data_IF_769465054351
#
_entry.id   IF_769465054351
#
_cell.length_a   1.000
_cell.length_b   1.000
_cell.length_c   1.000
_cell.angle_alpha   90.00
_cell.angle_beta   90.00
_cell.angle_gamma   90.00
#
_symmetry.space_group_name_H-M   'P 1'
#
loop_
_entity.id
_entity.type
_entity.pdbx_description
1 polymer ?
#
# COMPACT_ATOMS: atom_id res chain seq x y z
N UNK A 1 4.95 12.11 1.12
CA UNK A 1 4.67 10.73 2.16
C UNK A 1 3.32 10.48 1.79
N UNK A 2 2.05 11.53 3.06
CA UNK A 2 0.71 10.58 2.95
C UNK A 2 -0.39 11.48 1.73
N UNK A 3 -0.03 12.72 1.02
CA UNK A 3 -0.08 13.03 -0.35
C UNK A 3 0.20 11.87 -1.45
N UNK A 4 1.20 11.14 -1.71
CA UNK A 4 1.74 10.65 -2.66
C UNK A 4 0.54 9.37 -2.04
N UNK A 5 0.83 8.20 -0.80
CA UNK A 5 -0.10 6.96 -0.84
C UNK A 5 -1.58 7.66 -0.98
N UNK A 6 -1.95 8.73 -0.70
CA UNK A 6 -3.46 9.20 -1.26
C UNK A 6 -3.81 8.78 -2.41
N UNK A 7 -2.65 9.75 -3.25
CA UNK A 7 -3.00 9.49 -4.90
C UNK A 7 -2.49 8.15 -5.41
N UNK A 8 -2.14 7.59 -5.01
CA UNK A 8 -2.22 5.98 -5.36
C UNK A 8 -2.82 5.10 -5.23
N UNK A 9 -3.64 5.37 -4.00
CA UNK A 9 -4.52 4.41 -4.19
C UNK A 9 -5.90 4.86 -4.30
N UNK A 10 -6.12 6.20 -4.44
CA UNK A 10 -7.61 7.11 -4.90
C UNK A 10 -7.72 6.89 -6.79
N UNK A 11 -6.35 7.32 -7.39
CA UNK A 11 -6.42 7.45 -8.63
C UNK A 11 -5.47 6.90 -9.53
N UNK A 12 -4.10 6.49 -9.16
CA UNK A 12 -3.63 5.87 -9.98
C UNK A 12 -3.52 4.23 -10.22
N UNK A 13 -3.95 3.49 -8.93
CA UNK A 13 -4.24 2.09 -8.98
C UNK A 13 -5.13 1.72 -9.42
N UNK A 14 -6.65 2.27 -8.95
CA UNK A 14 -7.81 2.02 -10.15
C UNK A 14 -7.37 2.36 -11.29
N UNK A 15 -7.25 3.15 -11.70
CA UNK A 15 -6.33 3.49 -13.58
C UNK A 15 -5.82 2.49 -13.70
N UNK A 16 -4.36 2.11 -13.45
CA UNK A 16 -3.63 0.66 -13.74
C UNK A 16 -4.13 -0.86 -13.83
N UNK A 17 -5.38 -0.68 -12.67
CA UNK A 17 -6.05 -2.44 -12.80
C UNK A 17 -7.08 -2.21 -13.79
N UNK A 18 -7.41 -1.15 -14.07
CA UNK A 18 -8.27 -1.19 -15.68
C UNK A 18 -7.48 -1.05 -16.87
N UNK A 19 -6.36 -0.80 -17.02
CA UNK A 19 -5.59 -0.80 -18.16
C UNK A 19 -5.02 -2.41 -18.45
N UNK A 20 -4.72 -2.90 -16.93
CA UNK A 20 -4.23 -4.23 -16.80
C UNK A 20 -6.06 -5.60 -17.21
N UNK A 21 -7.21 -5.12 -17.26
CA UNK A 21 -8.34 -5.61 -17.05
C UNK A 21 -8.64 -5.02 -19.32
N UNK A 22 -8.40 -3.83 -19.61
CA UNK A 22 -8.69 -3.72 -20.73
C UNK A 22 -7.44 -4.46 -21.67
N UNK A 23 -6.13 -4.19 -21.21
CA UNK A 23 -4.84 -5.65 -21.97
C UNK A 23 -5.12 -6.88 -21.82
N UNK A 24 -6.25 -7.27 -20.84
CA UNK A 24 -6.59 -9.07 -21.03
C UNK A 24 -7.53 -9.08 -22.04
N UNK A 25 -8.61 -8.17 -22.01
CA UNK A 25 -9.55 -8.64 -23.02
C UNK A 25 -8.76 -8.23 -24.24
N UNK A 26 -8.43 -7.74 -24.21
CA UNK A 26 -7.51 -7.44 -25.72
C UNK A 26 -6.66 -8.51 -26.13
N UNK A 27 -5.70 -9.06 -25.18
CA UNK A 27 -4.99 -10.73 -25.38
C UNK A 27 -5.99 -11.62 -25.74
N UNK A 28 -6.88 -11.67 -25.14
CA UNK A 28 -7.70 -12.90 -25.44
C UNK A 28 -8.06 -13.00 -26.94
N UNK A 29 -8.47 -12.02 -27.45
CA UNK A 29 -8.72 -11.64 -28.97
C UNK A 29 -7.73 -11.70 -29.98
N UNK A 30 -6.72 -11.78 -29.47
CA UNK A 30 -5.17 -11.72 -30.20
C UNK A 30 -4.94 -10.31 -30.80
N UNK A 31 -5.13 -9.26 -29.88
CA UNK A 31 -5.02 -7.70 -30.58
C UNK A 31 -3.76 -7.43 -29.90
N UNK A 32 -3.35 -7.80 -28.57
CA UNK A 32 -1.77 -7.76 -27.83
C UNK A 32 -1.73 -8.53 -27.36
N UNK A 33 -0.05 -8.52 -27.06
CA UNK A 33 0.65 -9.48 -27.11
C UNK A 33 0.93 -9.72 -25.39
N UNK A 34 1.10 -11.41 -25.24
CA UNK A 34 1.38 -11.85 -23.54
C UNK A 34 2.49 -10.67 -22.72
N UNK A 35 3.27 -9.96 -23.44
CA UNK A 35 4.85 -9.18 -22.58
C UNK A 35 3.77 -7.80 -21.98
N UNK A 36 2.89 -7.35 -23.57
CA UNK A 36 1.97 -6.03 -23.22
C UNK A 36 1.39 -6.26 -21.93
N UNK A 37 0.58 -7.26 -21.99
CA UNK A 37 -0.40 -7.64 -21.16
C UNK A 37 0.36 -7.82 -19.47
N UNK A 38 1.58 -8.25 -19.18
CA UNK A 38 2.37 -8.59 -18.47
C UNK A 38 3.02 -7.21 -17.47
N UNK A 39 3.43 -6.48 -18.51
CA UNK A 39 3.43 -5.12 -18.68
C UNK A 39 2.95 -4.37 -17.68
N UNK A 40 1.70 -3.98 -18.56
CA UNK A 40 0.77 -3.65 -17.49
C UNK A 40 0.45 -4.17 -16.19
N UNK A 41 0.49 -5.56 -15.70
CA UNK A 41 0.54 -6.34 -14.60
C UNK A 41 1.57 -5.80 -13.82
N UNK A 42 3.09 -5.83 -14.51
CA UNK A 42 4.20 -5.16 -13.42
C UNK A 42 4.16 -3.78 -13.10
N UNK A 43 3.47 -2.76 -13.94
CA UNK A 43 2.99 -1.57 -13.78
C UNK A 43 2.21 -1.18 -12.22
N UNK A 44 1.03 -2.26 -12.25
CA UNK A 44 0.45 -2.15 -11.43
C UNK A 44 0.77 -2.49 -10.18
N UNK A 45 1.84 -3.86 -9.90
CA UNK A 45 2.51 -3.86 -9.01
C UNK A 45 3.60 -2.89 -8.25
N UNK A 46 3.90 -2.04 -9.22
CA UNK A 46 5.15 -0.78 -9.02
C UNK A 46 4.28 0.22 -8.39
N UNK A 47 3.40 0.45 -8.77
CA UNK A 47 2.03 1.19 -8.02
C UNK A 47 1.91 0.86 -6.54
N UNK A 48 1.30 -0.32 -6.55
CA UNK A 48 1.56 -1.06 -5.34
C UNK A 48 2.27 -0.95 -4.14
N UNK A 49 3.78 -1.23 -4.67
CA UNK A 49 4.93 -0.98 -4.16
C UNK A 49 5.30 0.74 -3.52
N UNK A 50 4.90 1.16 -4.20
CA UNK A 50 5.40 2.77 -4.52
C UNK A 50 4.25 2.74 -3.23
N UNK A 51 2.72 2.80 -3.01
CA UNK A 51 1.96 3.18 -2.30
C UNK A 51 2.23 2.81 -0.44
N UNK A 52 2.98 1.32 -0.61
CA UNK A 52 3.00 0.81 0.46
C UNK A 52 4.02 1.74 1.23
N UNK A 53 5.46 2.04 0.90
CA UNK A 53 6.35 3.00 0.55
C UNK A 53 6.28 3.93 1.00
N UNK A 54 5.34 4.91 0.52
CA UNK A 54 4.96 6.13 0.89
C UNK A 54 4.09 6.08 2.37
N UNK A 55 2.93 5.49 2.68
CA UNK A 55 2.39 5.31 3.55
C UNK A 55 3.60 4.55 4.90
N UNK A 56 4.79 3.69 5.02
CA UNK A 56 5.75 3.71 5.33
C UNK A 56 6.05 4.55 6.15
N UNK A 57 6.71 5.59 4.58
CA UNK A 57 7.34 7.04 5.43
C UNK A 57 7.01 7.65 5.96
N UNK A 58 5.52 8.01 5.96
CA UNK A 58 5.02 8.64 6.50
C UNK A 58 5.00 8.19 8.12
N UNK A 59 4.49 6.73 8.64
CA UNK A 59 4.35 6.43 9.48
C UNK A 59 5.91 6.09 10.30
N UNK A 60 7.10 6.45 9.98
CA UNK A 60 8.15 6.34 10.30
C UNK A 60 8.43 8.14 10.65
N UNK A 61 8.21 9.05 9.98
CA UNK A 61 8.45 10.30 10.32
C UNK A 61 7.30 10.88 10.87
N UNK A 62 6.16 10.33 11.18
CA UNK A 62 5.41 10.39 12.57
C UNK A 62 6.24 10.24 13.57
N UNK A 63 6.42 8.99 13.96
CA UNK A 63 7.40 7.77 14.77
C UNK A 63 8.52 8.81 14.86
N UNK A 64 9.05 9.32 14.61
CA UNK A 64 10.25 10.31 14.58
C UNK A 64 10.04 11.72 14.99
N UNK A 65 8.89 12.34 14.74
CA UNK A 65 8.27 13.60 15.60
C UNK A 65 7.73 13.08 16.97
N UNK A 66 6.79 12.28 17.06
CA UNK A 66 7.03 11.64 18.53
C UNK A 66 8.01 11.53 19.71
N UNK A 67 8.76 10.50 19.05
CA UNK A 67 10.06 10.46 20.06
C UNK A 67 10.72 12.20 20.35
N UNK A 68 10.79 12.99 18.95
CA UNK A 68 11.70 14.65 19.31
C UNK A 68 10.88 15.44 20.51
N UNK A 69 9.72 15.09 20.41
CA UNK A 69 8.39 15.76 21.22
C UNK A 69 8.35 14.97 22.44
N UNK A 70 8.74 13.81 22.42
CA UNK A 70 8.34 12.90 24.16
C UNK A 70 7.26 12.55 24.51
N UNK A 71 6.28 12.35 23.38
CA UNK A 71 5.59 11.16 23.34
C UNK A 71 5.42 10.11 23.44
N UNK A 72 4.95 9.24 23.85
CA UNK A 72 5.13 8.04 23.82
C UNK A 72 4.77 7.76 22.81
N UNK A 73 5.56 6.94 21.82
CA UNK A 73 5.46 6.00 20.56
C UNK A 73 3.63 5.01 21.25
N UNK A 74 2.53 5.62 20.63
CA UNK A 74 1.32 5.08 20.92
C UNK A 74 1.25 3.95 21.45
N UNK A 75 1.94 2.74 22.18
CA UNK A 75 2.06 1.72 22.63
C UNK A 75 0.71 0.78 22.81
N UNK A 76 0.73 0.53 21.15
CA UNK A 76 -0.86 -0.67 20.63
C UNK A 76 -1.54 -1.38 22.18
N UNK A 77 -2.64 -0.67 21.90
CA UNK A 77 -3.46 -1.57 23.22
C UNK A 77 -3.35 -2.70 22.64
N UNK A 78 -2.78 -3.53 24.00
CA UNK A 78 -2.12 -4.98 23.65
C UNK A 78 -2.12 -5.63 24.54
N UNK A 79 -1.19 -5.00 25.48
CA UNK A 79 -1.03 -5.80 27.20
C UNK A 79 -2.01 -5.43 28.53
N UNK A 80 -3.09 -6.52 28.01
CA UNK A 80 -3.74 -6.14 29.26
C UNK A 80 -2.92 -7.60 29.94
N UNK A 81 -2.66 -7.13 30.75
CA UNK A 81 -2.15 -8.36 31.63
C UNK A 81 -3.59 -9.02 31.99
N UNK A 82 -3.37 -10.81 31.26
CA UNK A 82 -4.02 -11.68 31.84
C UNK A 82 -3.62 -11.69 33.55
N UNK A 83 -5.03 -11.16 34.02
CA UNK A 83 -5.56 -11.88 34.99
C UNK A 83 -4.95 -13.18 35.42
N UNK A 84 -3.86 -13.55 35.94
CA UNK A 84 -3.71 -15.12 36.90
C UNK A 84 -4.90 -15.28 37.86
N UNK A 85 -6.12 -16.05 37.39
CA UNK A 85 -6.92 -16.18 38.29
C UNK A 85 -6.19 -17.27 39.39
N UNK A 86 -5.85 -16.38 40.46
CA UNK A 86 -5.63 -17.15 41.36
C UNK A 86 -6.82 -17.86 42.18
N UNK A 87 -7.19 -19.35 41.91
CA UNK A 87 -8.17 -20.02 42.50
C UNK A 87 -7.58 -21.82 42.23
#
# INVERSE_FOLDING_TARGET
>A
NLRSARLYRGDILPQARLTVEAALAAYRVNRVDFLTLLDNQMTVFNYEIAYVTAVANYNKALAEIDLLTGKPANRVRGTQPRTEPTA
#
